data_IF_811009160970
#
_entry.id   IF_811009160970
#
_cell.length_a   1.000
_cell.length_b   1.000
_cell.length_c   1.000
_cell.angle_alpha   90.00
_cell.angle_beta   90.00
_cell.angle_gamma   90.00
#
_symmetry.space_group_name_H-M   'P 1'
#
loop_
_entity.id
_entity.type
_entity.pdbx_description
1 polymer ?
#
# COMPACT_ATOMS: atom_id res chain seq x y z
N UNK A 1 1.10 -5.51 -39.66
CA UNK A 1 -0.19 -5.53 -38.67
C UNK A 1 -0.37 -6.28 -37.65
N UNK A 2 0.69 -6.17 -36.52
CA UNK A 2 0.14 -6.48 -35.51
C UNK A 2 -0.63 -6.15 -34.39
N UNK A 3 -1.68 -7.72 -33.89
CA UNK A 3 -2.55 -7.60 -33.26
C UNK A 3 -2.06 -6.81 -31.92
N UNK A 4 -2.33 -5.81 -31.61
CA UNK A 4 -2.23 -5.17 -30.40
C UNK A 4 -3.39 -5.61 -29.07
N UNK A 5 -3.04 -7.22 -29.31
CA UNK A 5 -4.08 -7.75 -27.99
C UNK A 5 -3.26 -8.20 -26.67
N UNK A 6 -2.96 -6.81 -25.86
CA UNK A 6 -2.14 -6.99 -24.75
C UNK A 6 -2.76 -8.09 -23.87
N UNK A 7 -3.02 -9.22 -23.95
CA UNK A 7 -3.28 -10.27 -22.61
C UNK A 7 -2.66 -9.89 -21.51
N UNK A 8 -3.55 -9.50 -20.50
CA UNK A 8 -2.95 -9.40 -18.62
C UNK A 8 -3.93 -10.27 -18.08
N UNK A 9 -3.52 -10.98 -17.08
CA UNK A 9 -3.78 -11.66 -16.18
C UNK A 9 -4.42 -10.92 -15.23
N UNK A 10 -5.60 -11.51 -15.06
CA UNK A 10 -6.47 -10.33 -14.00
C UNK A 10 -7.15 -11.95 -12.70
N UNK A 11 -6.41 -11.17 -11.48
CA UNK A 11 -7.54 -11.84 -10.31
C UNK A 11 -8.97 -11.31 -10.36
N UNK A 12 -10.36 -12.51 -10.21
CA UNK A 12 -11.29 -11.73 -10.11
C UNK A 12 -11.80 -12.48 -8.91
N UNK A 13 -12.31 -11.73 -7.55
CA UNK A 13 -13.22 -11.67 -6.43
C UNK A 13 -14.30 -11.67 -6.47
N UNK A 14 -15.43 -12.21 -5.68
CA UNK A 14 -16.80 -11.50 -5.65
C UNK A 14 -17.06 -10.30 -4.91
N UNK A 15 -17.84 -9.31 -5.12
CA UNK A 15 -17.65 -7.63 -4.58
C UNK A 15 -19.13 -7.43 -4.20
N UNK A 16 -19.39 -7.78 -3.11
CA UNK A 16 -20.95 -7.20 -3.02
C UNK A 16 -21.95 -8.04 -4.07
N UNK A 17 -22.35 -7.05 -4.46
CA UNK A 17 -23.84 -7.58 -5.94
C UNK A 17 -22.95 -7.92 -7.47
N UNK A 18 -21.40 -7.56 -7.59
CA UNK A 18 -20.48 -7.79 -8.48
C UNK A 18 -19.63 -8.65 -8.17
N UNK A 19 -18.58 -8.43 -9.36
CA UNK A 19 -17.51 -9.30 -9.63
C UNK A 19 -16.27 -7.63 -9.11
N UNK A 20 -14.91 -7.55 -8.28
CA UNK A 20 -13.51 -7.34 -8.58
C UNK A 20 -12.87 -7.48 -9.49
N UNK A 21 -12.24 -6.89 -10.11
CA UNK A 21 -11.18 -7.59 -11.31
C UNK A 21 -10.16 -6.44 -10.84
N UNK A 22 -8.67 -7.31 -10.66
CA UNK A 22 -7.56 -6.81 -10.33
C UNK A 22 -6.61 -7.09 -11.62
N UNK A 23 -5.91 -6.31 -12.04
CA UNK A 23 -5.13 -6.62 -13.06
C UNK A 23 -3.61 -6.63 -12.57
N UNK A 24 -2.89 -7.86 -13.12
CA UNK A 24 -1.78 -8.32 -12.36
C UNK A 24 -0.82 -7.95 -13.42
N UNK A 25 0.27 -7.43 -13.12
CA UNK A 25 1.72 -7.57 -13.84
C UNK A 25 2.20 -8.87 -13.77
N UNK A 26 3.20 -9.37 -14.98
CA UNK A 26 3.72 -10.45 -15.44
C UNK A 26 5.07 -10.65 -14.40
N UNK A 27 5.10 -11.97 -14.25
CA UNK A 27 5.79 -12.06 -13.32
C UNK A 27 7.05 -11.77 -13.49
N UNK A 28 7.66 -11.75 -14.62
CA UNK A 28 8.84 -10.91 -15.06
C UNK A 28 9.07 -9.14 -15.13
N UNK A 29 7.74 -9.00 -14.65
CA UNK A 29 7.95 -7.12 -14.47
C UNK A 29 7.91 -7.29 -12.52
N UNK A 30 7.82 -8.14 -11.97
CA UNK A 30 7.69 -8.34 -10.63
C UNK A 30 9.42 -7.74 -9.90
N UNK A 31 9.52 -7.27 -9.41
CA UNK A 31 11.17 -6.77 -8.88
C UNK A 31 11.12 -7.37 -7.37
N UNK A 32 12.40 -8.04 -6.82
CA UNK A 32 12.76 -8.04 -5.43
C UNK A 32 12.91 -6.75 -5.09
N UNK A 33 12.24 -7.17 -3.71
CA UNK A 33 12.05 -6.15 -2.70
C UNK A 33 13.48 -5.79 -2.23
N UNK A 34 14.17 -6.67 -1.74
CA UNK A 34 15.91 -6.29 -1.41
C UNK A 34 16.42 -5.28 -2.46
N UNK A 35 16.41 -5.91 -3.90
CA UNK A 35 16.77 -5.10 -5.13
C UNK A 35 16.47 -3.87 -5.30
N UNK A 36 15.04 -3.73 -5.27
CA UNK A 36 14.39 -2.45 -4.90
C UNK A 36 14.66 -1.25 -4.15
N UNK A 37 14.87 -1.51 -2.45
CA UNK A 37 15.08 -0.80 -1.29
C UNK A 37 16.56 -0.88 -1.24
N UNK A 38 17.48 -1.43 -2.03
CA UNK A 38 18.94 -1.22 -1.73
C UNK A 38 19.55 -0.12 -1.59
N UNK A 39 18.95 0.72 -2.37
CA UNK A 39 19.55 2.24 -2.46
C UNK A 39 19.08 3.08 -1.14
N UNK A 40 18.52 2.88 -0.69
CA UNK A 40 17.81 3.09 0.73
C UNK A 40 18.37 2.80 2.19
N UNK A 41 19.23 3.93 2.60
CA UNK A 41 20.41 3.47 4.09
C UNK A 41 19.37 3.20 4.88
N UNK A 42 19.85 2.41 5.93
CA UNK A 42 19.43 1.98 7.14
C UNK A 42 19.42 3.11 8.43
N UNK A 43 18.60 4.14 8.91
CA UNK A 43 18.78 5.21 9.50
C UNK A 43 17.61 5.21 10.52
N UNK A 44 18.71 5.57 12.11
CA UNK A 44 17.73 5.62 12.93
C UNK A 44 17.51 6.41 12.91
N UNK A 45 15.72 6.87 12.42
CA UNK A 45 15.15 7.94 12.63
C UNK A 45 14.99 8.77 14.31
N UNK A 46 15.07 10.13 14.36
CA UNK A 46 14.42 10.60 15.92
C UNK A 46 12.69 10.13 16.15
N UNK A 47 12.63 9.99 17.50
CA UNK A 47 11.44 9.70 18.12
C UNK A 47 10.27 11.11 17.49
N UNK A 48 11.23 12.36 17.79
CA UNK A 48 10.14 13.54 17.35
C UNK A 48 9.63 13.35 16.00
N UNK A 49 10.87 12.99 15.13
CA UNK A 49 10.26 12.79 13.44
C UNK A 49 9.10 11.80 13.60
N UNK A 50 9.17 10.82 14.18
CA UNK A 50 8.44 9.55 13.68
C UNK A 50 6.88 10.16 14.58
N UNK A 51 6.91 11.01 15.81
CA UNK A 51 5.66 11.26 16.05
C UNK A 51 4.96 12.68 15.30
N UNK A 52 6.14 13.28 14.49
CA UNK A 52 5.92 14.22 13.72
C UNK A 52 4.63 13.37 12.31
N UNK A 53 5.33 12.76 11.48
CA UNK A 53 4.99 11.82 10.45
C UNK A 53 3.56 11.03 10.60
N UNK A 54 3.37 10.39 11.97
CA UNK A 54 1.89 9.99 12.24
C UNK A 54 0.99 11.04 12.72
N UNK A 55 1.39 12.33 13.05
CA UNK A 55 0.45 13.20 13.28
C UNK A 55 -0.02 13.59 11.77
N UNK A 56 1.07 14.22 11.00
CA UNK A 56 0.71 14.16 9.10
C UNK A 56 -0.06 13.61 8.49
N UNK A 57 0.12 11.87 8.86
CA UNK A 57 -0.51 10.86 8.40
C UNK A 57 -2.03 11.09 8.57
N UNK A 58 -2.75 11.17 10.18
CA UNK A 58 -3.29 11.44 10.98
C UNK A 58 -4.32 12.81 10.48
N UNK A 59 -3.71 13.46 10.17
CA UNK A 59 -4.07 15.34 9.41
C UNK A 59 -4.60 14.81 8.33
N UNK A 60 -3.76 14.49 7.53
CA UNK A 60 -4.10 13.99 5.96
C UNK A 60 -5.02 13.26 5.57
N UNK A 61 -5.54 11.70 6.36
CA UNK A 61 -6.27 10.92 5.60
C UNK A 61 -7.38 11.28 6.72
N UNK A 62 -7.54 11.69 8.14
CA UNK A 62 -8.98 11.96 8.64
C UNK A 62 -9.64 13.02 7.88
N UNK A 63 -8.82 14.13 7.42
CA UNK A 63 -9.61 15.82 6.52
C UNK A 63 -10.43 14.87 5.12
N UNK A 64 -9.65 14.11 4.62
CA UNK A 64 -9.88 13.62 3.32
C UNK A 64 -10.49 12.13 3.12
N UNK A 65 -10.66 11.27 4.24
CA UNK A 65 -10.95 9.55 4.26
C UNK A 65 -11.77 10.11 5.78
N UNK A 66 -12.87 9.90 5.98
CA UNK A 66 -13.53 10.12 7.17
C UNK A 66 -13.53 9.18 8.06
N UNK A 67 -12.68 7.86 8.21
CA UNK A 67 -12.62 6.82 9.09
C UNK A 67 -11.99 7.32 10.52
N UNK A 68 -12.81 6.90 10.86
CA UNK A 68 -12.24 7.14 12.59
C UNK A 68 -11.25 6.47 12.96
N UNK A 69 -10.24 6.94 14.23
CA UNK A 69 -8.77 6.30 15.08
C UNK A 69 -9.08 5.06 15.57
N UNK A 70 -8.99 3.97 15.11
CA UNK A 70 -8.68 2.84 16.01
C UNK A 70 -7.50 2.73 17.15
N UNK A 71 -8.76 3.21 17.84
CA UNK A 71 -8.49 3.23 19.83
C UNK A 71 -6.95 2.56 19.62
N UNK A 72 -5.68 3.02 19.99
CA UNK A 72 -4.89 2.29 20.42
C UNK A 72 -4.93 1.43 22.36
N UNK A 73 -5.15 0.00 21.69
CA UNK A 73 -5.63 -0.30 22.98
C UNK A 73 -4.30 -0.18 23.78
N UNK A 74 -3.83 0.91 24.51
CA UNK A 74 -2.81 0.83 25.39
C UNK A 74 -3.48 -0.14 27.02
N UNK A 75 -3.38 -1.32 26.76
CA UNK A 75 -3.59 -2.66 27.72
C UNK A 75 -3.52 -4.03 27.06
N UNK A 76 -2.08 -4.51 27.35
CA UNK A 76 -1.84 -5.79 27.91
C UNK A 76 -0.28 -6.28 27.90
N UNK A 77 0.52 -5.87 29.15
CA UNK A 77 1.25 -6.95 29.77
C UNK A 77 2.92 -6.38 29.71
#
# INVERSE_FOLDING_TARGET
MVPSSRERPVLLEPAGRGLLGVTLRFAQDIRNEADYFSEIPEMKLPSEMMKLAQHIIVATLYSRVGVALPERNQKKR
#
